data_IF_863925043684
#
_entry.id   IF_863925043684
#
_cell.length_a   1.000
_cell.length_b   1.000
_cell.length_c   1.000
_cell.angle_alpha   90.00
_cell.angle_beta   90.00
_cell.angle_gamma   90.00
#
_symmetry.space_group_name_H-M   'P 1'
#
loop_
_entity.id
_entity.type
_entity.pdbx_description
1 polymer ?
#
# COMPACT_ATOMS: atom_id res chain seq x y z
N UNK A 1 -21.35 14.66 -4.85
CA UNK A 1 -20.96 13.38 -5.34
C UNK A 1 -19.70 12.88 -4.62
N UNK A 2 -19.84 11.50 -4.58
CA UNK A 2 -18.14 10.52 -4.07
C UNK A 2 -17.81 9.83 -5.11
N UNK A 3 -16.70 9.94 -5.20
CA UNK A 3 -15.90 9.74 -6.27
C UNK A 3 -14.67 9.02 -5.45
N UNK A 4 -14.13 7.65 -6.19
CA UNK A 4 -13.35 7.19 -6.01
C UNK A 4 -11.80 7.32 -6.95
N UNK A 5 -10.76 8.05 -6.15
CA UNK A 5 -9.48 7.92 -7.00
C UNK A 5 -8.13 7.02 -6.31
N UNK A 6 -7.72 6.43 -7.27
CA UNK A 6 -6.97 5.19 -7.19
C UNK A 6 -5.86 5.66 -7.49
N UNK A 7 -4.42 5.82 -7.06
CA UNK A 7 -2.75 6.65 -7.04
C UNK A 7 -2.01 5.54 -6.79
N UNK A 8 -0.94 5.30 -7.73
CA UNK A 8 0.22 4.63 -7.26
C UNK A 8 1.26 5.60 -6.94
N UNK A 9 1.57 5.85 -5.82
CA UNK A 9 2.47 6.49 -5.28
C UNK A 9 3.60 5.94 -4.50
N UNK A 10 4.33 6.59 -4.00
CA UNK A 10 5.92 6.50 -3.15
C UNK A 10 6.13 7.20 -1.96
N UNK A 11 5.34 8.36 -1.92
CA UNK A 11 5.36 9.53 -1.58
C UNK A 11 5.13 9.16 -0.09
N UNK A 12 5.99 9.37 1.11
CA UNK A 12 4.84 8.56 2.29
C UNK A 12 3.83 9.36 2.89
N UNK A 13 3.97 11.07 2.84
CA UNK A 13 2.71 11.72 3.14
C UNK A 13 1.29 11.41 2.62
N UNK A 14 1.74 11.13 1.43
CA UNK A 14 0.48 10.67 0.75
C UNK A 14 -0.14 9.53 0.70
N UNK A 15 0.59 8.64 1.25
CA UNK A 15 0.58 7.32 1.74
C UNK A 15 -0.16 7.31 3.38
N UNK A 16 0.07 8.25 4.27
CA UNK A 16 -0.50 7.93 5.66
C UNK A 16 -1.52 9.08 5.51
N UNK A 17 -1.79 9.60 4.28
CA UNK A 17 -3.16 10.79 4.08
C UNK A 17 -4.69 9.40 3.69
N UNK A 18 -3.82 8.76 3.20
CA UNK A 18 -4.75 7.59 2.41
C UNK A 18 -5.95 6.91 2.43
N UNK A 19 -7.43 7.06 3.24
CA UNK A 19 -8.03 5.93 3.99
C UNK A 19 -7.90 4.53 3.63
N UNK A 20 -7.61 4.33 3.02
CA UNK A 20 -6.84 2.28 2.09
C UNK A 20 -5.56 2.54 1.17
N UNK A 21 -4.63 1.66 1.85
CA UNK A 21 -3.39 1.22 0.99
C UNK A 21 -3.30 -0.07 0.77
N UNK A 22 -2.87 -0.03 -0.02
CA UNK A 22 -2.51 -1.87 -0.98
C UNK A 22 -1.02 -1.77 -1.12
N UNK A 23 -0.25 -2.48 -0.53
CA UNK A 23 0.99 -2.99 0.18
C UNK A 23 1.23 -3.70 -1.43
N UNK A 24 2.12 -3.63 -2.21
CA UNK A 24 2.80 -5.04 -3.57
C UNK A 24 3.95 -5.12 -3.36
N UNK A 25 4.02 -6.47 -3.59
CA UNK A 25 5.31 -7.28 -3.70
C UNK A 25 6.22 -7.38 -2.50
N UNK A 26 6.80 -8.27 -2.20
CA UNK A 26 8.23 -8.44 -1.16
C UNK A 26 9.25 -7.51 -1.83
N UNK A 27 9.38 -7.73 -3.43
CA UNK A 27 10.34 -6.88 -4.56
C UNK A 27 9.31 -6.74 -5.65
N UNK A 28 10.68 -6.40 -6.64
CA UNK A 28 10.30 -5.93 -8.00
C UNK A 28 9.78 -7.14 -9.11
N UNK A 29 9.44 -7.15 -9.90
CA UNK A 29 9.05 -8.01 -11.34
C UNK A 29 8.89 -9.24 -10.86
N UNK A 30 9.83 -10.44 -11.12
CA UNK A 30 9.46 -11.97 -11.23
C UNK A 30 9.67 -11.93 -9.30
N UNK A 31 9.82 -10.98 -8.62
CA UNK A 31 9.99 -11.44 -6.91
C UNK A 31 9.06 -10.43 -6.47
N UNK A 32 8.12 -9.71 -7.19
CA UNK A 32 6.74 -9.29 -7.03
C UNK A 32 5.87 -9.46 -6.81
N UNK A 33 4.42 -8.15 -7.12
CA UNK A 33 3.43 -8.86 -7.86
C UNK A 33 2.10 -9.73 -6.69
N UNK A 34 2.58 -9.29 -5.63
CA UNK A 34 1.47 -9.99 -4.16
C UNK A 34 0.90 -8.85 -3.77
N UNK A 35 -0.17 -8.86 -3.12
CA UNK A 35 -0.92 -8.14 -2.22
C UNK A 35 -0.22 -8.42 -0.86
N UNK A 36 0.55 -7.55 -0.35
CA UNK A 36 1.44 -7.98 0.99
C UNK A 36 0.53 -7.39 1.78
N UNK A 37 -0.22 -6.74 2.06
CA UNK A 37 -1.21 -6.10 2.65
C UNK A 37 -1.87 -4.88 2.25
N UNK A 38 -3.17 -4.80 2.86
CA UNK A 38 -4.87 -4.10 2.09
C UNK A 38 -5.32 -3.48 3.28
N UNK A 39 -5.55 -2.48 3.07
CA UNK A 39 -6.45 -1.98 4.53
C UNK A 39 -5.88 -0.31 5.33
N UNK A 40 -6.14 0.06 6.10
CA UNK A 40 -6.02 0.99 6.89
C UNK A 40 -4.04 1.03 6.55
N UNK A 41 -3.14 2.25 6.90
CA UNK A 41 -2.23 2.12 7.02
C UNK A 41 -1.77 1.57 8.13
N UNK A 42 -2.65 1.59 9.35
CA UNK A 42 -2.17 0.91 10.63
C UNK A 42 -1.89 -0.89 10.27
N UNK A 43 -2.44 -1.71 9.22
CA UNK A 43 -2.59 -2.83 8.48
C UNK A 43 -1.35 -3.10 7.72
N UNK A 44 -0.81 -2.17 7.19
CA UNK A 44 0.52 -1.92 6.35
C UNK A 44 1.90 -2.22 7.54
N UNK A 45 1.66 -1.38 8.45
CA UNK A 45 2.66 -1.23 9.48
C UNK A 45 2.63 -2.56 10.25
N UNK A 46 1.36 -2.96 10.51
CA UNK A 46 1.60 -4.41 11.19
C UNK A 46 2.07 -5.80 10.07
N UNK A 47 1.97 -5.42 9.33
CA UNK A 47 2.45 -6.73 7.92
C UNK A 47 4.37 -7.02 8.34
N UNK A 48 4.56 -7.62 8.80
CA UNK A 48 6.34 -7.93 9.02
C UNK A 48 6.87 -8.31 7.60
N UNK A 49 6.07 -8.51 6.41
CA UNK A 49 6.36 -8.94 4.74
C UNK A 49 5.97 -7.39 3.98
N UNK A 50 5.60 -6.38 5.08
CA UNK A 50 5.67 -5.14 4.60
C UNK A 50 6.78 -4.51 4.56
N UNK A 51 7.74 -3.92 3.41
CA UNK A 51 8.54 -2.83 3.19
C UNK A 51 8.36 -1.72 3.05
N UNK A 52 6.75 -1.01 3.20
CA UNK A 52 6.69 0.15 3.62
C UNK A 52 6.39 0.78 5.19
#
# INVERSE_FOLDING_TARGET
LGNTVVVVEHDEDTIRAADHVIDLGPGAGRHGGEVVASGPIEAVLAEERSLT
#
